data_IF_277941060492
#
_entry.id   IF_277941060492
#
_cell.length_a   1.000
_cell.length_b   1.000
_cell.length_c   1.000
_cell.angle_alpha   90.00
_cell.angle_beta   90.00
_cell.angle_gamma   90.00
#
_symmetry.space_group_name_H-M   'P 1'
#
loop_
_entity.id
_entity.type
_entity.pdbx_description
1 polymer ?
#
# COMPACT_ATOMS: atom_id res chain seq x y z
N UNK A 1 57.66 -48.69 3.99
CA UNK A 1 57.35 -47.48 2.86
C UNK A 1 55.65 -47.27 3.32
N UNK A 2 55.54 -46.45 3.66
CA UNK A 2 54.10 -45.72 5.02
C UNK A 2 53.93 -44.65 4.26
N UNK A 3 52.90 -44.33 3.15
CA UNK A 3 52.06 -43.67 2.87
C UNK A 3 51.55 -41.92 3.36
N UNK A 4 51.58 -41.28 3.78
CA UNK A 4 50.85 -40.38 4.54
C UNK A 4 50.08 -39.82 3.83
N UNK A 5 48.85 -39.87 3.77
CA UNK A 5 47.13 -39.45 3.58
C UNK A 5 47.28 -37.72 4.25
N UNK A 6 47.51 -36.57 3.28
CA UNK A 6 47.79 -35.28 3.69
C UNK A 6 46.15 -35.06 3.86
N UNK A 7 45.56 -34.62 4.55
CA UNK A 7 43.64 -34.24 4.90
C UNK A 7 43.92 -33.01 4.55
N UNK A 8 43.77 -32.07 3.03
CA UNK A 8 43.46 -30.48 3.69
C UNK A 8 41.99 -30.45 3.94
N UNK A 9 42.03 -29.97 4.70
CA UNK A 9 40.78 -29.41 5.34
C UNK A 9 40.67 -27.88 4.39
N UNK A 10 39.50 -28.08 3.59
CA UNK A 10 39.24 -26.38 3.57
C UNK A 10 38.00 -25.60 3.95
N UNK A 11 38.42 -24.46 4.43
CA UNK A 11 37.66 -23.79 5.48
C UNK A 11 36.84 -23.06 4.58
N UNK A 12 35.37 -23.28 4.31
CA UNK A 12 34.81 -22.34 3.91
C UNK A 12 34.43 -20.90 5.04
N UNK A 13 34.83 -19.97 4.50
CA UNK A 13 34.55 -18.52 5.01
C UNK A 13 33.14 -18.51 4.67
N UNK A 14 31.83 -18.25 5.28
CA UNK A 14 30.96 -17.63 5.08
C UNK A 14 30.95 -15.87 5.29
N UNK A 15 31.29 -15.67 4.65
CA UNK A 15 31.13 -14.33 4.54
C UNK A 15 29.37 -14.04 4.84
N UNK A 16 29.45 -12.79 5.60
CA UNK A 16 27.84 -12.44 5.74
C UNK A 16 27.35 -11.87 5.06
N UNK A 17 26.28 -11.95 4.48
CA UNK A 17 25.91 -11.31 3.15
C UNK A 17 25.48 -9.91 3.88
N UNK A 18 26.06 -9.20 3.68
CA UNK A 18 25.47 -7.22 3.52
C UNK A 18 24.28 -7.12 2.96
N UNK A 19 23.56 -7.05 4.07
CA UNK A 19 22.23 -6.73 4.17
C UNK A 19 21.83 -5.34 3.26
N UNK A 20 21.54 -5.34 1.40
CA UNK A 20 21.76 -4.24 1.24
C UNK A 20 20.55 -3.00 1.89
N UNK A 21 21.04 -2.21 2.57
CA UNK A 21 20.15 -0.84 2.92
C UNK A 21 19.73 -0.50 1.94
N UNK A 22 18.43 -0.41 2.12
CA UNK A 22 16.83 -0.47 1.60
C UNK A 22 17.18 1.24 1.48
N UNK A 23 17.55 1.92 0.04
CA UNK A 23 18.05 3.05 0.01
C UNK A 23 16.48 4.01 0.14
N UNK A 24 16.33 4.77 0.79
CA UNK A 24 15.22 5.36 1.61
C UNK A 24 15.37 6.60 0.30
N UNK A 25 13.76 6.38 -0.14
CA UNK A 25 13.24 7.21 -0.81
C UNK A 25 13.51 8.91 -1.56
N UNK A 26 14.39 9.31 -1.83
CA UNK A 26 14.51 10.53 -1.33
C UNK A 26 13.30 11.51 -1.57
N UNK A 27 12.28 11.55 -1.75
CA UNK A 27 10.82 11.70 -1.55
C UNK A 27 10.23 11.33 -0.63
N UNK A 28 10.81 10.36 -0.18
CA UNK A 28 9.80 9.49 1.47
C UNK A 28 9.47 10.90 2.52
N UNK A 29 10.47 12.08 2.65
CA UNK A 29 10.91 12.36 3.62
C UNK A 29 11.16 13.87 3.46
N UNK A 30 10.97 15.30 3.80
CA UNK A 30 12.00 16.80 3.76
C UNK A 30 11.86 17.03 4.76
N UNK A 31 13.03 17.59 5.82
CA UNK A 31 13.15 18.11 6.91
C UNK A 31 13.36 19.90 6.46
N UNK A 32 12.17 20.17 7.97
CA UNK A 32 12.02 21.39 8.18
C UNK A 32 13.40 22.99 8.27
N UNK A 33 13.44 23.80 7.51
CA UNK A 33 13.70 24.62 8.38
C UNK A 33 13.75 26.42 8.14
N UNK A 34 13.51 27.07 8.90
CA UNK A 34 13.65 28.25 8.54
C UNK A 34 14.27 29.37 9.57
N UNK A 35 14.74 30.80 9.64
CA UNK A 35 15.39 31.47 9.59
C UNK A 35 15.01 31.45 11.43
N UNK A 36 16.13 30.58 11.99
CA UNK A 36 16.06 30.88 13.85
C UNK A 36 15.55 29.69 14.02
N UNK A 37 15.10 28.52 13.23
CA UNK A 37 14.35 27.00 13.86
C UNK A 37 15.06 25.90 12.91
N UNK A 38 14.67 24.68 12.75
CA UNK A 38 14.82 23.71 12.37
C UNK A 38 14.18 22.44 12.83
N UNK A 39 14.04 21.45 12.26
CA UNK A 39 13.09 20.26 12.60
C UNK A 39 13.80 18.82 11.72
N UNK A 40 13.81 17.81 12.14
CA UNK A 40 14.69 16.89 11.36
C UNK A 40 14.07 16.07 11.94
N UNK A 41 14.30 14.62 10.96
CA UNK A 41 13.81 13.51 11.62
C UNK A 41 15.09 12.70 11.78
N UNK A 42 15.20 11.87 13.04
CA UNK A 42 15.90 10.98 13.90
C UNK A 42 15.15 9.83 13.10
N UNK A 43 14.26 9.14 13.29
CA UNK A 43 13.14 7.86 13.14
C UNK A 43 12.26 8.24 12.79
N UNK A 44 11.17 7.24 12.00
CA UNK A 44 9.88 6.98 12.11
C UNK A 44 9.63 5.43 11.67
N UNK A 45 8.66 5.17 12.51
CA UNK A 45 8.01 3.61 12.09
C UNK A 45 6.42 4.18 12.39
N UNK A 46 5.51 3.50 10.86
CA UNK A 46 6.78 2.79 9.78
C UNK A 46 7.72 3.42 9.36
N UNK A 47 9.21 2.83 8.46
CA UNK A 47 10.09 3.57 7.60
C UNK A 47 9.47 4.72 6.63
N UNK A 48 9.89 5.72 6.53
CA UNK A 48 9.27 6.96 5.60
C UNK A 48 9.42 6.23 4.28
N UNK A 49 8.17 6.09 3.44
CA UNK A 49 7.94 5.59 1.71
C UNK A 49 7.71 4.32 2.03
N UNK A 50 7.38 3.69 3.10
CA UNK A 50 6.82 2.07 3.60
C UNK A 50 5.12 2.14 2.76
N UNK A 51 4.81 1.54 1.97
CA UNK A 51 4.00 1.07 1.73
C UNK A 51 2.70 0.65 3.15
N UNK A 52 1.47 1.92 3.17
CA UNK A 52 0.56 1.21 4.23
C UNK A 52 -0.47 0.66 3.47
N UNK A 53 -1.63 0.07 3.77
CA UNK A 53 -2.79 -0.67 2.96
C UNK A 53 -4.16 0.12 3.51
N UNK A 54 -5.14 0.39 2.99
CA UNK A 54 -6.50 0.45 3.29
C UNK A 54 -7.45 -0.29 4.44
N UNK A 55 -8.01 0.42 5.25
CA UNK A 55 -8.38 -0.75 6.42
C UNK A 55 -7.14 -1.00 7.29
N UNK A 56 -5.80 -1.21 7.12
CA UNK A 56 -4.56 -1.19 8.61
C UNK A 56 -5.19 -0.32 9.27
N UNK A 57 -5.01 -0.63 10.46
CA UNK A 57 -4.36 0.33 11.88
C UNK A 57 -3.12 0.43 11.76
N UNK A 58 -2.67 1.89 11.44
CA UNK A 58 -1.24 2.13 11.62
C UNK A 58 -0.99 3.11 12.71
N UNK A 59 0.04 2.65 13.63
CA UNK A 59 0.77 3.37 14.90
C UNK A 59 2.17 4.37 14.02
N UNK A 60 2.07 5.69 13.80
CA UNK A 60 2.83 6.41 13.16
C UNK A 60 3.84 6.50 14.22
N UNK A 61 5.37 6.01 14.90
CA UNK A 61 5.96 7.12 15.57
C UNK A 61 7.33 7.90 15.63
N UNK A 62 7.15 8.63 15.41
CA UNK A 62 8.15 9.34 14.58
C UNK A 62 8.88 10.32 15.90
N UNK A 63 10.25 10.14 15.80
CA UNK A 63 11.21 11.19 16.99
C UNK A 63 11.98 12.03 15.95
N UNK A 64 12.01 13.11 16.16
CA UNK A 64 12.87 14.08 15.44
C UNK A 64 13.76 15.12 16.43
N UNK A 65 14.45 15.73 15.91
CA UNK A 65 15.38 16.68 16.64
C UNK A 65 14.64 18.15 16.48
N UNK A 66 15.27 18.95 16.96
CA UNK A 66 15.23 20.77 17.15
C UNK A 66 15.89 21.70 17.37
N UNK A 67 15.46 22.22 16.78
CA UNK A 67 16.75 23.30 17.16
C UNK A 67 15.52 24.68 17.22
N UNK A 68 15.51 25.53 18.28
CA UNK A 68 14.76 26.92 18.21
C UNK A 68 15.35 27.95 19.12
N UNK A 69 15.59 29.21 18.12
CA UNK A 69 16.44 30.43 18.73
C UNK A 69 16.00 31.37 18.24
N UNK A 70 14.75 31.73 18.16
CA UNK A 70 13.74 32.91 17.81
C UNK A 70 12.97 33.59 18.59
N UNK A 71 12.13 32.12 19.78
CA UNK A 71 11.65 32.27 20.71
C UNK A 71 12.08 31.63 22.10
N UNK A 72 10.97 31.81 22.76
CA UNK A 72 11.77 31.19 24.57
C UNK A 72 11.26 29.70 24.55
N UNK A 73 9.76 29.76 23.53
CA UNK A 73 8.90 28.36 23.60
C UNK A 73 8.65 28.41 22.33
N UNK A 74 8.32 26.74 21.81
CA UNK A 74 7.35 26.61 20.71
C UNK A 74 6.50 25.45 20.89
N UNK A 75 5.90 24.95 19.91
CA UNK A 75 5.45 23.60 20.17
C UNK A 75 5.48 22.33 18.72
N UNK A 76 5.74 21.50 18.83
CA UNK A 76 5.94 20.56 17.81
C UNK A 76 4.60 19.81 17.90
N UNK A 77 3.84 19.95 16.56
CA UNK A 77 2.44 20.04 16.05
C UNK A 77 2.86 18.40 15.56
N UNK A 78 1.85 17.07 15.66
CA UNK A 78 1.32 16.04 14.71
C UNK A 78 -0.05 16.26 13.60
N UNK A 79 -0.04 16.29 12.55
CA UNK A 79 -1.00 16.43 11.52
C UNK A 79 -0.87 15.28 10.41
N UNK A 80 -1.99 14.58 10.89
CA UNK A 80 -1.72 13.17 9.59
C UNK A 80 -3.12 13.77 8.41
N UNK A 81 -2.51 13.91 6.96
CA UNK A 81 -3.16 14.45 5.72
C UNK A 81 -2.96 13.05 4.70
N UNK A 82 -3.96 13.35 4.27
CA UNK A 82 -4.15 13.02 2.86
C UNK A 82 -3.30 13.57 1.64
N UNK A 83 -2.99 13.36 0.37
CA UNK A 83 -2.80 14.00 -0.79
C UNK A 83 -3.02 15.23 -1.02
N UNK A 84 -4.01 15.76 -0.36
CA UNK A 84 -4.85 17.20 -0.76
C UNK A 84 -4.60 17.87 0.43
N UNK A 85 -3.87 17.69 1.46
CA UNK A 85 -3.82 18.59 2.91
C UNK A 85 -5.09 18.36 3.86
N UNK A 86 -5.69 17.35 3.51
CA UNK A 86 -7.13 17.12 4.04
C UNK A 86 -7.00 16.67 5.30
N UNK A 87 -6.69 16.99 6.81
CA UNK A 87 -6.71 16.04 8.11
C UNK A 87 -7.72 15.31 7.90
N UNK A 88 -6.92 13.99 8.23
CA UNK A 88 -7.53 12.32 8.57
C UNK A 88 -7.59 12.34 10.06
N UNK A 89 -8.47 11.47 10.52
CA UNK A 89 -9.54 11.08 11.76
C UNK A 89 -8.18 10.15 12.43
N UNK A 90 -7.22 10.92 13.33
CA UNK A 90 -6.65 10.05 14.37
C UNK A 90 -7.00 9.56 15.36
N UNK A 91 -6.89 8.34 16.53
CA UNK A 91 -6.66 8.97 17.75
C UNK A 91 -6.11 9.76 18.14
N UNK A 92 -5.00 11.25 18.02
CA UNK A 92 -4.32 11.93 19.09
C UNK A 92 -3.63 11.68 19.93
N UNK A 93 -3.10 10.70 20.19
CA UNK A 93 -2.68 10.53 21.40
C UNK A 93 -1.49 10.98 22.02
N UNK A 94 -0.54 10.97 21.40
CA UNK A 94 0.73 12.32 21.35
C UNK A 94 1.00 13.12 20.48
N UNK A 95 0.17 13.89 19.56
CA UNK A 95 -0.13 14.79 18.85
C UNK A 95 0.48 16.23 18.89
N UNK A 96 1.16 16.32 20.25
CA UNK A 96 1.80 17.99 20.56
C UNK A 96 2.58 17.93 21.31
N UNK A 97 3.34 18.12 21.43
CA UNK A 97 4.74 18.60 22.35
C UNK A 97 5.27 20.09 22.22
N UNK A 98 5.17 21.05 23.47
CA UNK A 98 5.86 22.12 23.94
C UNK A 98 7.41 21.79 24.03
N UNK A 99 8.16 22.91 23.45
CA UNK A 99 9.55 22.71 23.38
C UNK A 99 10.06 24.03 23.85
N UNK A 100 11.22 24.25 24.69
CA UNK A 100 11.75 25.20 25.18
C UNK A 100 13.31 25.77 23.91
N UNK A 101 13.50 26.74 24.09
CA UNK A 101 14.71 27.35 23.64
C UNK A 101 16.12 26.59 23.44
N UNK A 102 16.23 25.99 23.13
CA UNK A 102 17.51 25.60 22.07
C UNK A 102 17.33 24.02 21.34
N UNK A 103 18.22 23.35 21.72
CA UNK A 103 18.24 22.33 20.83
C UNK A 103 17.24 21.00 21.49
N UNK A 104 16.72 19.90 21.06
CA UNK A 104 15.95 18.99 21.56
C UNK A 104 15.38 17.96 20.68
N UNK A 105 15.37 16.88 21.40
CA UNK A 105 14.77 15.41 20.60
C UNK A 105 13.24 15.34 20.82
N UNK A 106 12.12 14.96 20.56
CA UNK A 106 10.73 14.77 20.71
C UNK A 106 10.20 13.91 20.20
N UNK A 107 9.46 12.58 20.64
CA UNK A 107 8.73 11.51 20.34
C UNK A 107 7.54 11.73 20.36
N UNK A 108 6.57 11.64 18.86
CA UNK A 108 4.90 11.99 18.60
C UNK A 108 4.65 10.80 18.33
N UNK A 109 3.85 10.05 18.32
CA UNK A 109 2.61 9.11 18.20
C UNK A 109 0.98 9.34 18.10
N UNK A 110 0.76 8.87 16.84
CA UNK A 110 -0.69 8.63 16.72
C UNK A 110 -1.05 7.37 15.86
N UNK A 111 -2.39 7.31 15.95
CA UNK A 111 -2.84 5.93 15.16
C UNK A 111 -3.88 6.50 14.12
N UNK A 112 -3.87 5.96 13.07
CA UNK A 112 -4.71 6.21 12.10
C UNK A 112 -5.64 4.45 11.34
N UNK A 113 -6.71 4.51 11.27
CA UNK A 113 -7.10 3.24 9.97
C UNK A 113 -7.53 4.09 9.31
N UNK A 114 -6.13 3.46 8.10
CA UNK A 114 -6.08 4.03 6.62
C UNK A 114 -7.69 3.81 5.97
N UNK A 115 -7.84 5.01 5.62
CA UNK A 115 -9.21 5.28 4.69
C UNK A 115 -9.26 5.06 3.67
N UNK A 116 -10.41 4.70 2.97
CA UNK A 116 -10.14 4.24 0.98
C UNK A 116 -10.11 5.54 0.53
N UNK A 117 -9.84 5.78 -1.08
CA UNK A 117 -9.91 6.25 -1.73
C UNK A 117 -8.98 7.98 -1.73
N UNK A 118 -7.81 7.39 -0.70
CA UNK A 118 -6.25 8.14 -0.58
C UNK A 118 -5.36 7.34 -1.46
N UNK A 119 -4.64 8.06 -2.05
CA UNK A 119 -3.13 7.51 -2.48
C UNK A 119 -2.17 7.99 -1.37
N UNK A 120 -2.05 8.51 -0.77
CA UNK A 120 -1.25 9.22 0.32
C UNK A 120 -1.51 9.35 1.60
N UNK A 121 -0.43 8.89 2.63
CA UNK A 121 -0.82 9.57 3.94
C UNK A 121 0.67 10.45 4.21
N UNK A 122 0.12 11.87 4.42
CA UNK A 122 1.57 12.63 4.59
C UNK A 122 1.57 12.77 6.34
N UNK A 123 2.36 12.43 6.80
CA UNK A 123 3.00 13.25 8.26
C UNK A 123 3.53 14.66 7.88
N UNK A 124 2.69 15.54 8.65
CA UNK A 124 2.31 17.05 8.55
C UNK A 124 3.40 17.33 10.01
N UNK A 125 4.27 18.02 10.32
CA UNK A 125 5.24 17.90 11.81
C UNK A 125 5.98 19.70 11.91
N UNK A 126 4.99 20.53 11.76
CA UNK A 126 5.80 21.88 11.94
C UNK A 126 6.36 21.98 13.19
N UNK A 127 7.25 23.09 13.59
CA UNK A 127 8.00 23.22 14.69
C UNK A 127 7.22 24.75 14.67
N UNK A 128 6.40 25.09 15.60
CA UNK A 128 5.17 26.75 15.72
C UNK A 128 6.21 27.74 17.04
N UNK A 129 7.12 28.55 16.77
CA UNK A 129 7.59 29.14 17.95
C UNK A 129 6.42 30.09 18.57
N UNK A 130 6.25 30.29 19.63
CA UNK A 130 5.28 30.95 20.09
C UNK A 130 5.57 32.53 19.93
N UNK A 131 4.29 33.17 19.60
CA UNK A 131 3.91 34.40 18.66
C UNK A 131 4.47 34.42 17.39
N UNK A 132 4.16 33.40 16.86
CA UNK A 132 4.48 32.84 15.47
C UNK A 132 2.68 32.46 14.71
N UNK A 133 2.61 33.26 14.02
CA UNK A 133 1.22 32.09 12.89
C UNK A 133 1.38 31.43 12.09
N UNK A 134 2.61 31.50 11.40
CA UNK A 134 2.43 30.64 9.92
C UNK A 134 4.39 29.58 10.84
N UNK A 135 4.49 28.84 10.14
CA UNK A 135 5.97 28.01 9.94
C UNK A 135 5.95 27.78 8.31
N UNK A 136 7.22 28.17 8.26
CA UNK A 136 8.17 27.65 6.88
C UNK A 136 9.17 26.56 6.94
N UNK A 137 8.90 26.21 8.19
CA UNK A 137 9.92 24.98 8.17
C UNK A 137 9.57 23.89 9.04
N UNK A 138 8.90 23.25 8.12
CA UNK A 138 7.91 21.58 8.29
C UNK A 138 8.74 20.38 8.09
N UNK A 139 8.60 19.04 8.84
CA UNK A 139 8.79 17.96 8.51
C UNK A 139 7.67 17.52 8.04
N UNK A 140 7.66 16.83 6.40
CA UNK A 140 6.97 16.05 5.98
C UNK A 140 7.24 14.96 5.86
N UNK A 141 6.72 13.81 6.36
CA UNK A 141 6.69 12.69 5.73
C UNK A 141 6.15 11.94 5.43
N UNK A 142 6.19 11.00 4.10
CA UNK A 142 4.95 10.31 2.97
C UNK A 142 5.07 8.94 3.32
N UNK A 143 4.09 8.08 3.03
CA UNK A 143 3.32 6.92 3.07
C UNK A 143 2.15 6.79 1.74
N UNK A 144 2.83 5.98 0.77
CA UNK A 144 1.67 5.79 -0.22
C UNK A 144 0.80 4.48 0.41
N UNK A 145 0.16 4.65 0.06
CA UNK A 145 -1.67 3.97 -0.13
C UNK A 145 -1.46 2.50 -0.99
N UNK A 146 -1.48 1.56 -0.68
CA UNK A 146 -2.85 0.51 -1.44
C UNK A 146 -3.68 -0.22 -0.75
N UNK A 147 -4.21 0.34 -1.68
CA UNK A 147 -6.13 -0.73 -1.72
C UNK A 147 -5.64 -1.79 -2.18
N UNK A 148 -5.74 -3.08 -1.82
CA UNK A 148 -6.26 -4.53 -1.98
C UNK A 148 -6.91 -4.35 -3.12
N UNK A 149 -8.28 -3.81 -2.89
CA UNK A 149 -9.11 -4.04 -3.85
C UNK A 149 -8.86 -3.48 -5.17
N UNK A 150 -7.80 -2.26 -5.57
CA UNK A 150 -7.11 -1.34 -6.73
C UNK A 150 -5.90 -2.33 -6.74
N UNK A 151 -5.16 -2.85 -6.34
CA UNK A 151 -4.32 -3.71 -6.76
C UNK A 151 -4.83 -5.55 -7.02
N UNK A 152 -6.01 -5.53 -7.40
CA UNK A 152 -6.49 -6.67 -7.78
C UNK A 152 -5.47 -7.22 -8.72
N UNK A 153 -4.99 -8.52 -8.54
CA UNK A 153 -4.29 -8.95 -9.49
C UNK A 153 -5.43 -9.54 -10.98
N UNK A 154 -5.70 -8.66 -11.56
CA UNK A 154 -6.27 -8.33 -12.16
C UNK A 154 -5.07 -7.87 -13.95
N UNK A 155 -4.42 -7.06 -13.41
CA UNK A 155 -3.38 -6.59 -14.51
C UNK A 155 -3.63 -5.06 -15.18
N UNK A 156 -4.53 -5.16 -14.32
CA UNK A 156 -4.99 -3.68 -15.18
C UNK A 156 -5.39 -2.10 -13.77
N UNK A 157 -5.19 -0.99 -14.40
CA UNK A 157 -5.23 -0.10 -12.90
C UNK A 157 -7.02 0.13 -12.49
N UNK A 158 -7.68 -0.14 -14.05
CA UNK A 158 -9.15 0.01 -13.91
C UNK A 158 -10.01 -0.93 -14.21
N UNK A 159 -11.24 -0.92 -13.99
CA UNK A 159 -12.18 -1.83 -15.00
C UNK A 159 -12.20 -1.10 -16.20
N UNK A 160 -12.23 0.18 -16.44
CA UNK A 160 -12.13 0.70 -18.00
C UNK A 160 -11.00 0.43 -18.74
N UNK A 161 -9.82 0.52 -18.30
CA UNK A 161 -8.51 0.22 -18.85
C UNK A 161 -8.55 -1.16 -19.04
N UNK A 162 -8.88 -2.37 -18.53
CA UNK A 162 -9.52 -3.82 -18.40
C UNK A 162 -10.40 -3.59 -19.83
N UNK A 163 -11.04 -3.43 -19.85
CA UNK A 163 -12.24 -3.48 -20.65
C UNK A 163 -11.69 -2.87 -21.92
N UNK A 164 -11.17 -1.75 -22.42
CA UNK A 164 -10.54 -1.10 -23.33
C UNK A 164 -9.21 -1.87 -24.18
N UNK A 165 -8.65 -2.53 -23.47
CA UNK A 165 -7.35 -3.04 -23.49
C UNK A 165 -7.55 -4.35 -24.46
N UNK A 166 -8.65 -5.44 -23.91
CA UNK A 166 -9.30 -6.34 -24.34
C UNK A 166 -10.39 -6.33 -25.82
N UNK A 167 -10.80 -5.38 -25.89
CA UNK A 167 -11.27 -5.04 -26.68
C UNK A 167 -10.35 -4.88 -27.99
N UNK A 168 -9.20 -4.32 -27.62
CA UNK A 168 -8.16 -4.29 -29.04
C UNK A 168 -7.65 -5.75 -29.22
N UNK A 169 -7.71 -6.75 -28.93
CA UNK A 169 -7.20 -7.85 -28.84
C UNK A 169 -8.12 -8.87 -30.01
N UNK A 170 -7.83 -8.84 -31.04
CA UNK A 170 -8.30 -9.92 -32.18
C UNK A 170 -8.80 -11.05 -31.41
N UNK A 171 -8.01 -11.78 -30.85
CA UNK A 171 -8.10 -12.75 -30.00
C UNK A 171 -9.41 -13.32 -28.94
N UNK A 172 -9.72 -12.05 -28.28
CA UNK A 172 -10.75 -12.11 -27.41
C UNK A 172 -11.90 -11.76 -27.51
N UNK A 173 -13.08 -13.02 -27.26
CA UNK A 173 -14.24 -12.94 -27.92
C UNK A 173 -15.38 -12.32 -26.60
N UNK A 174 -16.23 -11.91 -27.13
CA UNK A 174 -17.33 -10.97 -25.88
C UNK A 174 -18.74 -11.63 -26.67
N UNK A 175 -19.51 -11.20 -25.12
CA UNK A 175 -20.74 -11.95 -25.10
C UNK A 175 -21.31 -10.95 -24.10
N UNK A 176 -22.62 -10.85 -24.09
CA UNK A 176 -23.16 -10.54 -22.82
C UNK A 176 -24.17 -11.81 -22.13
N UNK A 177 -24.02 -11.96 -21.34
CA UNK A 177 -25.08 -13.15 -20.40
C UNK A 177 -25.31 -12.95 -18.97
N UNK A 178 -26.39 -13.28 -18.43
CA UNK A 178 -26.70 -12.53 -17.65
C UNK A 178 -26.78 -11.19 -16.89
N UNK A 179 -26.65 -10.37 -17.94
CA UNK A 179 -26.62 -9.12 -16.67
C UNK A 179 -24.84 -8.58 -16.96
N UNK A 180 -23.82 -9.75 -17.46
CA UNK A 180 -22.32 -9.18 -17.48
C UNK A 180 -21.97 -9.31 -18.70
N UNK A 181 -21.06 -8.98 -18.89
CA UNK A 181 -20.08 -8.51 -20.51
C UNK A 181 -19.01 -9.86 -19.94
N UNK A 182 -18.76 -10.70 -20.49
CA UNK A 182 -17.73 -12.18 -20.70
C UNK A 182 -17.29 -12.19 -21.28
N UNK A 183 -16.13 -11.90 -21.49
CA UNK A 183 -14.96 -11.84 -22.57
C UNK A 183 -13.76 -13.23 -22.25
N UNK A 184 -13.53 -13.66 -23.37
CA UNK A 184 -12.84 -15.06 -23.17
C UNK A 184 -11.72 -14.57 -24.09
N UNK A 185 -10.81 -15.33 -23.44
CA UNK A 185 -9.21 -15.40 -24.16
C UNK A 185 -9.08 -16.26 -23.83
N UNK A 186 -8.83 -17.25 -24.98
CA UNK A 186 -8.75 -18.93 -25.04
C UNK A 186 -7.00 -18.87 -24.61
N UNK A 187 -6.10 -18.31 -25.71
CA UNK A 187 -4.82 -18.43 -25.45
C UNK A 187 -4.42 -18.46 -23.97
N UNK A 188 -5.07 -17.73 -23.12
CA UNK A 188 -4.38 -17.08 -21.70
C UNK A 188 -5.21 -18.21 -20.71
N UNK A 189 -6.20 -19.05 -21.36
CA UNK A 189 -7.23 -19.76 -20.54
C UNK A 189 -7.58 -18.92 -19.55
N UNK A 190 -8.23 -17.46 -19.74
CA UNK A 190 -8.98 -16.79 -19.00
C UNK A 190 -10.52 -16.34 -19.37
N UNK A 191 -11.09 -16.22 -18.34
CA UNK A 191 -12.08 -15.68 -18.25
C UNK A 191 -12.74 -15.14 -17.94
N UNK A 192 -12.70 -13.50 -18.24
CA UNK A 192 -13.64 -11.93 -17.42
C UNK A 192 -14.56 -12.01 -17.49
N UNK A 193 -15.14 -11.48 -16.65
CA UNK A 193 -16.93 -11.18 -16.19
C UNK A 193 -16.34 -9.75 -15.64
N UNK A 194 -17.39 -8.88 -16.58
CA UNK A 194 -17.75 -7.29 -16.65
C UNK A 194 -18.83 -6.79 -16.20
N UNK A 195 -19.18 -6.34 -14.86
CA UNK A 195 -20.68 -5.79 -14.24
C UNK A 195 -20.90 -4.70 -15.31
N UNK A 196 -21.96 -5.01 -15.65
CA UNK A 196 -23.04 -3.66 -16.30
C UNK A 196 -23.71 -2.64 -15.63
N UNK A 197 -23.53 -1.56 -16.59
CA UNK A 197 -24.58 -0.44 -15.11
C UNK A 197 -26.04 -0.75 -14.06
N UNK A 198 -26.38 -2.11 -14.53
CA UNK A 198 -27.64 -2.47 -13.56
C UNK A 198 -27.16 -3.26 -12.91
N UNK A 199 -25.86 -3.41 -12.55
CA UNK A 199 -25.32 -4.08 -11.55
C UNK A 199 -24.98 -3.70 -10.20
N UNK A 200 -25.51 -4.09 -8.83
CA UNK A 200 -24.91 -3.24 -7.85
C UNK A 200 -23.78 -2.97 -7.82
N UNK A 201 -22.93 -3.79 -8.12
CA UNK A 201 -21.07 -3.84 -8.12
C UNK A 201 -20.49 -3.20 -9.37
N UNK A 202 -21.46 -2.45 -9.67
CA UNK A 202 -20.61 -1.51 -11.14
C UNK A 202 -19.76 -0.34 -10.94
N UNK A 203 -18.61 -0.24 -10.75
CA UNK A 203 -17.76 -0.73 -12.57
C UNK A 203 -17.46 -2.46 -11.37
N UNK A 204 -16.55 -3.72 -11.77
CA UNK A 204 -16.27 -4.47 -11.38
C UNK A 204 -15.59 -5.14 -12.27
N UNK A 205 -14.44 -5.99 -12.27
CA UNK A 205 -14.06 -6.94 -13.04
C UNK A 205 -13.48 -8.43 -12.13
N UNK A 206 -14.06 -9.54 -13.06
CA UNK A 206 -13.18 -10.67 -12.43
C UNK A 206 -12.86 -11.15 -13.46
N UNK A 207 -11.60 -11.44 -13.18
CA UNK A 207 -10.67 -12.20 -14.21
C UNK A 207 -10.65 -13.57 -13.47
N UNK A 208 -10.74 -14.88 -13.93
CA UNK A 208 -10.44 -16.12 -13.92
C UNK A 208 -9.67 -16.97 -14.51
N UNK A 209 -8.79 -17.29 -14.09
CA UNK A 209 -7.82 -18.30 -15.25
C UNK A 209 -7.24 -19.52 -14.71
N UNK A 210 -7.64 -20.71 -15.74
CA UNK A 210 -7.34 -21.71 -15.16
C UNK A 210 -5.63 -21.70 -15.34
N UNK A 211 -5.22 -22.61 -14.02
CA UNK A 211 -3.80 -22.78 -14.45
C UNK A 211 -3.60 -24.69 -13.84
N UNK A 212 -2.71 -24.96 -14.93
CA UNK A 212 -2.03 -26.65 -14.66
C UNK A 212 -1.52 -26.80 -13.51
N UNK A 213 -1.65 -27.32 -12.88
CA UNK A 213 -0.36 -27.79 -11.54
C UNK A 213 0.16 -28.91 -12.67
N UNK A 214 1.78 -29.02 -11.63
CA UNK A 214 2.95 -29.92 -11.96
C UNK A 214 2.03 -31.38 -11.58
N UNK A 215 0.91 -31.43 -10.94
CA UNK A 215 0.66 -32.77 -10.71
C UNK A 215 -0.87 -33.18 -11.58
N UNK A 216 -1.02 -32.20 -12.72
CA UNK A 216 -2.31 -32.31 -13.90
C UNK A 216 -3.37 -31.82 -13.15
N UNK A 217 -3.68 -31.92 -12.31
CA UNK A 217 -4.43 -30.60 -11.61
C UNK A 217 -4.91 -29.56 -12.17
N UNK A 218 -5.94 -29.34 -12.41
CA UNK A 218 -6.42 -27.83 -12.99
C UNK A 218 -6.98 -26.96 -11.90
N UNK A 219 -6.72 -25.62 -11.78
CA UNK A 219 -7.12 -24.63 -10.48
C UNK A 219 -7.43 -23.32 -11.19
N UNK A 220 -8.34 -23.18 -10.42
CA UNK A 220 -9.22 -21.81 -11.03
C UNK A 220 -8.33 -20.74 -10.55
N UNK A 221 -7.71 -19.86 -10.85
CA UNK A 221 -7.10 -18.78 -9.83
C UNK A 221 -8.59 -17.29 -9.96
N UNK A 222 -8.72 -16.96 -9.05
CA UNK A 222 -10.20 -15.48 -9.46
C UNK A 222 -9.17 -14.52 -8.43
N UNK A 223 -9.34 -13.19 -9.64
CA UNK A 223 -8.82 -12.04 -9.16
C UNK A 223 -9.91 -11.04 -9.33
N UNK A 224 -10.07 -10.32 -8.74
CA UNK A 224 -11.27 -9.18 -8.84
C UNK A 224 -10.94 -7.71 -8.54
N UNK A 225 -11.42 -6.65 -9.27
CA UNK A 225 -11.11 -5.50 -9.59
C UNK A 225 -13.06 -4.62 -9.48
N UNK A 226 -12.89 -4.07 -8.12
CA UNK A 226 -14.16 -3.81 -7.92
C UNK A 226 -14.30 -2.07 -7.74
N UNK A 227 -14.69 -1.29 -8.13
CA UNK A 227 -14.99 0.15 -7.99
C UNK A 227 -15.70 0.71 -7.56
N UNK A 228 -17.02 0.18 -6.79
CA UNK A 228 -17.78 -0.03 -6.41
C UNK A 228 -17.73 0.06 -4.54
N UNK A 229 -19.21 0.27 -3.87
CA UNK A 229 -19.44 -0.24 -2.63
C UNK A 229 -18.32 -1.10 -2.22
N UNK A 230 -17.66 -1.16 -1.06
CA UNK A 230 -17.55 -1.84 0.07
C UNK A 230 -18.78 -3.09 -0.13
N UNK A 231 -20.03 -3.01 0.40
CA UNK A 231 -20.83 -4.03 0.58
C UNK A 231 -21.23 -4.61 -0.19
N UNK A 232 -21.19 -4.23 -1.74
CA UNK A 232 -21.21 -3.88 -3.11
C UNK A 232 -20.03 -5.15 -4.19
N UNK A 233 -19.07 -4.81 -3.43
CA UNK A 233 -17.66 -6.01 -3.86
C UNK A 233 -17.52 -7.45 -3.07
N UNK A 234 -18.47 -7.41 -1.64
CA UNK A 234 -17.99 -7.93 -1.07
C UNK A 234 -19.39 -9.09 -1.25
N UNK A 235 -20.13 -8.51 -1.38
CA UNK A 235 -21.74 -9.32 -2.31
C UNK A 235 -20.83 -9.82 -3.51
N UNK A 236 -20.40 -9.32 -4.40
CA UNK A 236 -19.21 -9.87 -5.49
C UNK A 236 -18.26 -11.19 -5.35
N UNK A 237 -17.76 -10.80 -4.21
CA UNK A 237 -16.59 -11.46 -3.98
C UNK A 237 -16.96 -12.97 -3.23
N UNK A 238 -17.98 -12.92 -2.60
CA UNK A 238 -19.51 -14.03 -2.00
C UNK A 238 -19.62 -14.84 -3.33
N UNK A 239 -20.40 -14.39 -4.30
CA UNK A 239 -20.81 -14.63 -5.66
C UNK A 239 -20.67 -15.53 -6.53
N UNK A 240 -18.90 -14.92 -6.54
CA UNK A 240 -17.55 -15.66 -7.58
C UNK A 240 -17.39 -16.73 -6.74
N UNK A 241 -16.99 -16.79 -5.76
CA UNK A 241 -16.85 -18.10 -5.38
C UNK A 241 -17.29 -18.96 -5.05
N UNK A 242 -18.80 -18.86 -4.78
CA UNK A 242 -19.70 -19.71 -4.96
C UNK A 242 -19.66 -20.71 -6.25
N UNK A 243 -19.68 -19.65 -7.14
CA UNK A 243 -19.56 -20.27 -8.43
C UNK A 243 -18.39 -20.77 -9.16
N UNK A 244 -17.70 -20.60 -8.42
CA UNK A 244 -16.01 -21.36 -8.69
C UNK A 244 -15.97 -22.77 -7.50
N UNK A 245 -17.08 -22.78 -6.78
CA UNK A 245 -16.96 -23.84 -5.82
C UNK A 245 -18.09 -25.05 -6.56
N UNK A 246 -19.22 -24.49 -7.31
CA UNK A 246 -19.95 -25.54 -7.91
C UNK A 246 -19.51 -25.93 -9.04
N UNK A 247 -18.53 -25.02 -9.66
CA UNK A 247 -17.82 -25.33 -11.11
C UNK A 247 -16.96 -26.72 -10.74
N UNK A 248 -15.90 -26.45 -9.66
CA UNK A 248 -15.45 -27.41 -8.74
C UNK A 248 -16.06 -28.58 -8.74
N UNK A 249 -17.17 -28.82 -8.14
CA UNK A 249 -17.54 -30.10 -7.67
C UNK A 249 -18.13 -30.82 -9.01
N UNK A 250 -18.30 -29.94 -9.84
CA UNK A 250 -19.42 -30.10 -11.33
C UNK A 250 -18.48 -31.39 -12.04
N UNK A 251 -16.82 -30.97 -12.10
CA UNK A 251 -15.27 -31.35 -12.46
C UNK A 251 -15.17 -32.40 -12.02
N UNK A 252 -15.88 -32.92 -10.28
CA UNK A 252 -15.04 -34.00 -9.38
C UNK A 252 -16.18 -35.01 -9.53
N UNK A 253 -17.21 -35.14 -10.24
CA UNK A 253 -18.25 -35.69 -10.04
C UNK A 253 -18.05 -36.49 -11.72
N UNK A 254 -17.53 -36.32 -12.27
CA UNK A 254 -17.33 -36.79 -13.62
C UNK A 254 -16.69 -37.80 -14.38
#
# INVERSE_FOLDING_TARGET
MRAQVLLSMILIVFAPAAGSAETAMPWAFVNGSAKGYSIKLESASPAPGSPITVGQTVEFKVAVSYQLSIAEKGSIVFVVQDETDKNLLTDKKNSSQSVDRGKGSVTLTESLVVPPGINEVRLFIPLVPSGFTHTSGELVIRYPVTDPRKSSGIGYPSVAAALADLHSKPEVTFREEGGWIIAEDRNQYTLWSFATEGDPAYPSAVKRTAVQEAGGSVTMNMNILCESTQDACDKLVAHFNELNERARDSLQNK
#
